data_IF_444528809375
#
_entry.id   IF_444528809375
#
_cell.length_a   1.000
_cell.length_b   1.000
_cell.length_c   1.000
_cell.angle_alpha   90.00
_cell.angle_beta   90.00
_cell.angle_gamma   90.00
#
_symmetry.space_group_name_H-M   'P 1'
#
loop_
_entity.id
_entity.type
_entity.pdbx_description
1 polymer ?
#
# COMPACT_ATOMS: atom_id res chain seq x y z
N UNK A 1 13.18 -19.85 6.11
CA UNK A 1 12.85 -18.06 5.61
C UNK A 1 12.59 -17.93 7.16
N UNK A 2 13.62 -16.72 7.30
CA UNK A 2 13.39 -15.81 8.75
C UNK A 2 12.04 -15.32 9.16
N UNK A 3 11.60 -15.18 10.06
CA UNK A 3 10.36 -14.30 10.37
C UNK A 3 10.28 -12.86 9.85
N UNK A 4 11.40 -12.39 9.77
CA UNK A 4 11.06 -11.16 8.87
C UNK A 4 10.88 -11.28 7.52
N UNK A 5 11.67 -12.43 6.61
CA UNK A 5 10.83 -12.40 5.07
C UNK A 5 9.40 -13.03 5.12
N UNK A 6 8.84 -13.70 6.34
CA UNK A 6 7.34 -14.17 6.34
C UNK A 6 6.53 -12.58 6.10
N UNK A 7 6.89 -11.90 7.29
CA UNK A 7 6.38 -10.25 7.40
C UNK A 7 6.46 -9.40 5.98
N UNK A 8 7.40 -9.55 4.94
CA UNK A 8 8.11 -9.32 3.84
C UNK A 8 6.56 -9.74 2.86
N UNK A 9 6.88 -10.79 2.76
CA UNK A 9 6.03 -12.17 1.98
C UNK A 9 4.69 -11.46 2.16
N UNK A 10 3.68 -11.31 3.85
CA UNK A 10 2.58 -11.02 3.83
C UNK A 10 2.36 -9.73 3.20
N UNK A 11 2.85 -8.21 3.36
CA UNK A 11 3.31 -7.18 3.02
C UNK A 11 2.95 -7.56 1.14
N UNK A 12 3.45 -8.18 0.67
CA UNK A 12 3.04 -8.29 -0.85
C UNK A 12 2.19 -8.82 -1.28
N UNK A 13 1.56 -9.44 -0.40
CA UNK A 13 0.37 -10.15 -0.45
C UNK A 13 -1.23 -8.91 -0.21
N UNK A 14 -0.43 -8.07 0.66
CA UNK A 14 -1.32 -7.28 1.59
C UNK A 14 -1.76 -5.97 0.81
N UNK A 15 -0.49 -5.72 -0.24
CA UNK A 15 -0.51 -4.59 -1.51
C UNK A 15 -2.02 -4.59 -2.35
N UNK A 16 -1.62 -6.06 -3.02
CA UNK A 16 -2.98 -6.06 -4.26
C UNK A 16 -4.30 -6.79 -3.51
N UNK A 17 -4.64 -6.60 -2.02
CA UNK A 17 -5.69 -7.02 -1.07
C UNK A 17 -5.74 -5.18 -0.93
N UNK A 18 -5.15 -4.17 -0.49
CA UNK A 18 -5.17 -2.89 -0.61
C UNK A 18 -5.73 -2.05 -1.58
N UNK A 19 -5.03 -2.48 -2.46
CA UNK A 19 -5.39 -2.18 -4.51
C UNK A 19 -6.85 -2.13 -4.71
N UNK A 20 -7.42 -3.90 -4.56
CA UNK A 20 -8.58 -4.51 -4.68
C UNK A 20 -9.75 -3.17 -3.63
N UNK A 21 -9.43 -3.28 -2.91
CA UNK A 21 -10.54 -2.60 -1.99
C UNK A 21 -10.90 -1.23 -2.48
N UNK A 22 -9.68 -0.12 -2.11
CA UNK A 22 -9.26 0.67 -3.47
C UNK A 22 -10.32 1.71 -4.49
N UNK A 23 -10.08 0.57 -5.32
CA UNK A 23 -10.59 0.30 -6.26
C UNK A 23 -12.38 -0.33 -6.12
N UNK A 24 -12.59 -0.80 -5.28
CA UNK A 24 -13.84 -0.94 -4.80
C UNK A 24 -14.79 -0.02 -4.67
N UNK A 25 -13.82 0.64 -3.95
CA UNK A 25 -14.34 1.36 -2.93
C UNK A 25 -14.36 3.03 -3.84
N UNK A 26 -13.68 3.39 -5.07
CA UNK A 26 -13.86 3.93 -5.91
C UNK A 26 -14.87 3.84 -7.18
N UNK A 27 -15.13 2.79 -7.37
CA UNK A 27 -16.10 1.75 -8.19
C UNK A 27 -17.30 2.46 -6.98
N UNK A 28 -17.87 2.15 -5.82
CA UNK A 28 -19.02 2.61 -4.96
C UNK A 28 -19.02 4.46 -5.35
N UNK A 29 -18.29 5.12 -5.16
CA UNK A 29 -18.45 6.23 -4.82
C UNK A 29 -18.30 6.83 -6.20
N UNK A 30 -18.32 6.70 -7.31
CA UNK A 30 -18.79 6.92 -8.96
C UNK A 30 -20.21 6.54 -9.49
N UNK A 31 -20.55 5.16 -8.65
CA UNK A 31 -21.80 5.02 -8.57
C UNK A 31 -22.92 5.46 -7.93
N UNK A 32 -22.15 6.65 -6.94
CA UNK A 32 -23.14 7.63 -6.01
C UNK A 32 -23.81 6.84 -4.81
N UNK A 33 -23.34 5.67 -4.45
CA UNK A 33 -23.68 4.82 -3.24
C UNK A 33 -22.18 4.69 -2.84
N UNK A 34 -21.66 5.54 -1.96
CA UNK A 34 -20.25 5.54 -1.30
C UNK A 34 -20.64 4.69 -0.19
N UNK A 35 -19.69 3.52 -0.54
CA UNK A 35 -19.34 2.19 0.39
C UNK A 35 -18.51 2.47 1.66
N UNK A 36 -18.55 3.54 2.73
CA UNK A 36 -17.82 3.65 3.75
C UNK A 36 -17.17 2.30 4.51
N UNK A 37 -17.51 1.50 4.20
CA UNK A 37 -16.93 0.00 4.69
C UNK A 37 -15.83 0.03 4.01
N UNK A 38 -15.57 -0.21 2.94
CA UNK A 38 -15.08 -0.66 2.34
C UNK A 38 -13.66 0.47 2.14
N UNK A 39 -14.11 1.50 2.28
CA UNK A 39 -12.66 2.83 2.53
C UNK A 39 -12.21 2.31 3.69
N UNK A 40 -13.02 2.18 5.06
CA UNK A 40 -12.22 1.60 6.25
C UNK A 40 -11.42 0.40 6.22
N UNK A 41 -12.03 -0.74 5.57
CA UNK A 41 -11.28 -1.93 5.16
C UNK A 41 -9.87 -1.65 4.48
N UNK A 42 -9.92 -0.71 3.42
CA UNK A 42 -8.79 -0.31 2.45
C UNK A 42 -7.98 0.52 4.15
N UNK A 43 -8.32 1.38 4.35
CA UNK A 43 -7.11 2.19 5.56
C UNK A 43 -6.25 0.87 6.67
N UNK A 44 -7.59 0.31 7.32
CA UNK A 44 -7.14 -0.93 7.58
C UNK A 44 -5.60 -1.49 7.51
N UNK A 45 -6.22 -2.04 6.15
CA UNK A 45 -5.25 -2.69 5.63
C UNK A 45 -3.58 -2.01 4.95
N UNK A 46 -4.07 -0.86 4.34
CA UNK A 46 -2.75 0.33 4.10
C UNK A 46 -1.85 0.36 5.49
N UNK A 47 -2.67 0.68 6.60
CA UNK A 47 -1.94 0.67 7.66
C UNK A 47 -0.85 -0.77 8.21
N UNK A 48 -2.07 -1.50 8.30
CA UNK A 48 -1.53 -3.01 8.63
C UNK A 48 -0.12 -3.10 7.77
N UNK A 49 -0.20 -3.00 6.49
CA UNK A 49 1.38 -3.17 5.23
C UNK A 49 1.90 -2.13 6.05
N UNK A 50 1.39 -0.65 6.06
CA UNK A 50 3.13 0.51 6.55
C UNK A 50 3.51 -0.29 7.62
N UNK A 51 2.84 -0.35 8.85
CA UNK A 51 3.01 -1.08 9.53
C UNK A 51 4.62 -2.22 9.84
N UNK A 52 3.74 -3.14 8.81
CA UNK A 52 4.41 -4.56 8.99
C UNK A 52 5.98 -4.01 8.30
N UNK A 53 6.12 -3.07 7.67
CA UNK A 53 7.86 -2.40 7.17
C UNK A 53 8.70 -1.70 8.57
N UNK A 54 7.98 -1.53 9.43
CA UNK A 54 8.73 -0.48 10.09
C UNK A 54 9.20 -1.74 11.49
N UNK A 55 8.66 -3.15 11.10
CA UNK A 55 8.25 -4.28 12.37
C UNK A 55 9.36 -5.11 11.43
N UNK A 56 9.39 -5.48 10.54
CA UNK A 56 10.56 -6.28 9.97
C UNK A 56 11.91 -5.79 9.82
N UNK A 57 12.31 -4.63 9.36
CA UNK A 57 13.30 -3.83 9.55
C UNK A 57 13.55 -3.57 10.94
N UNK A 58 13.04 -3.56 12.17
CA UNK A 58 13.22 -3.65 13.04
C UNK A 58 13.76 -5.04 13.68
N UNK A 59 12.93 -6.24 13.41
CA UNK A 59 13.24 -7.64 13.58
C UNK A 59 15.05 -7.76 13.04
N UNK A 60 14.65 -7.69 11.81
CA UNK A 60 16.51 -7.77 10.89
C UNK A 60 17.28 -7.60 11.60
N UNK A 61 17.27 -6.15 11.90
CA UNK A 61 18.30 -5.39 12.62
C UNK A 61 18.70 -5.83 14.60
N UNK A 62 17.46 -5.96 15.06
CA UNK A 62 17.56 -6.87 16.15
C UNK A 62 18.01 -8.10 16.25
N UNK A 63 17.75 -8.83 15.80
CA UNK A 63 18.29 -10.42 15.87
C UNK A 63 19.35 -10.86 14.33
N UNK A 64 20.04 -9.90 14.09
CA UNK A 64 21.02 -9.80 13.08
C UNK A 64 20.39 -10.95 12.18
N UNK A 65 18.90 -11.28 11.29
CA UNK A 65 18.51 -12.17 10.45
C UNK A 65 18.72 -11.22 9.25
N UNK A 66 19.59 -11.00 8.29
CA UNK A 66 19.81 -10.67 7.29
C UNK A 66 19.71 -12.01 6.08
N UNK A 67 18.69 -11.49 5.14
CA UNK A 67 18.81 -12.43 4.26
C UNK A 67 18.65 -12.13 3.06
N UNK A 68 19.66 -12.57 1.99
CA UNK A 68 19.75 -11.69 0.49
C UNK A 68 18.17 -12.14 0.12
N UNK A 69 17.16 -12.65 -0.09
CA UNK A 69 15.72 -12.67 -0.24
C UNK A 69 15.24 -11.49 0.16
N UNK A 70 15.39 -10.92 1.54
CA UNK A 70 14.51 -10.30 1.91
C UNK A 70 15.40 -8.92 1.56
N UNK A 71 16.06 -8.72 1.48
CA UNK A 71 17.04 -7.35 1.20
C UNK A 71 16.94 -7.07 -0.35
N UNK A 72 16.73 -8.06 -1.03
CA UNK A 72 15.91 -8.32 -2.53
C UNK A 72 14.49 -7.65 -2.85
N UNK A 73 13.56 -7.98 -2.03
CA UNK A 73 12.24 -8.17 -2.25
C UNK A 73 12.08 -6.73 -1.14
N UNK A 74 12.58 -5.97 0.05
CA UNK A 74 12.27 -4.85 0.33
C UNK A 74 12.29 -3.65 -0.25
N UNK A 75 13.49 -3.49 -0.70
CA UNK A 75 12.72 -2.68 -1.87
C UNK A 75 11.50 -2.20 -2.75
N UNK A 76 11.07 -3.27 -3.21
CA UNK A 76 9.49 -3.63 -3.95
C UNK A 76 8.50 -3.24 -3.66
N UNK A 77 8.93 -3.80 -1.86
CA UNK A 77 7.46 -4.25 -0.73
C UNK A 77 7.32 -2.69 -0.50
N UNK A 78 8.29 -2.10 -0.35
CA UNK A 78 8.38 -0.81 0.26
C UNK A 78 7.68 0.52 -0.60
N UNK A 79 8.00 0.50 -1.67
CA UNK A 79 7.69 1.38 -2.98
C UNK A 79 6.35 0.78 -3.43
N UNK A 80 6.44 -0.47 -3.56
CA UNK A 80 4.73 -1.06 -3.82
C UNK A 80 3.58 -0.50 -3.36
N UNK A 81 4.00 -0.52 -1.92
CA UNK A 81 2.67 0.20 -1.13
C UNK A 81 2.23 1.85 -1.07
N UNK A 82 3.54 2.41 -1.25
CA UNK A 82 3.42 4.08 -1.63
C UNK A 82 3.09 4.37 -3.08
N UNK A 83 3.57 3.78 -4.24
CA UNK A 83 3.14 3.88 -5.18
C UNK A 83 1.99 3.91 -5.53
N UNK A 84 1.30 2.26 -5.10
CA UNK A 84 -0.29 1.95 -5.30
C UNK A 84 -1.12 2.99 -4.19
N UNK A 85 -0.94 3.62 -3.23
CA UNK A 85 -1.75 4.26 -2.80
C UNK A 85 -2.02 5.45 -3.14
N UNK A 86 -0.56 6.07 -3.88
CA UNK A 86 -0.74 7.37 -4.66
C UNK A 86 -1.70 7.52 -6.24
N UNK A 87 -1.11 5.97 -6.70
CA UNK A 87 -1.81 5.60 -8.19
C UNK A 87 -3.41 5.51 -7.63
N UNK A 88 -4.13 4.96 -6.72
CA UNK A 88 -5.39 4.80 -5.96
C UNK A 88 -5.72 6.03 -5.86
N UNK A 89 -5.42 6.91 -5.04
CA UNK A 89 -5.91 7.85 -4.53
C UNK A 89 -5.68 9.28 -5.90
N UNK A 90 -5.43 8.78 -7.04
CA UNK A 90 -5.33 10.09 -8.05
C UNK A 90 -5.93 9.68 -9.26
N UNK A 91 -6.17 8.12 -9.58
CA UNK A 91 -7.18 7.79 -9.92
C UNK A 91 -8.67 7.75 -9.90
N UNK A 92 -9.22 7.43 -8.69
CA UNK A 92 -10.33 7.14 -7.72
C UNK A 92 -10.62 8.32 -7.33
N UNK A 93 -12.06 9.06 -7.38
CA UNK A 93 -12.90 9.70 -6.36
C UNK A 93 -13.18 9.21 -4.74
N UNK A 94 -12.71 9.78 -3.68
CA UNK A 94 -12.47 9.48 -2.34
C UNK A 94 -13.45 10.59 -1.75
N UNK A 95 -14.58 10.08 -0.84
CA UNK A 95 -15.58 10.72 -0.25
C UNK A 95 -16.66 11.12 -1.29
N UNK A 96 -17.62 11.76 -0.33
CA UNK A 96 -18.77 12.51 -0.72
C UNK A 96 -18.32 13.82 -1.83
N UNK A 97 -17.06 14.38 -1.84
CA UNK A 97 -16.90 15.31 -2.29
C UNK A 97 -16.30 15.13 -3.79
N UNK A 98 -15.73 13.89 -4.30
CA UNK A 98 -15.17 13.15 -4.83
C UNK A 98 -13.94 14.05 -5.01
N UNK A 99 -13.06 14.22 -4.04
CA UNK A 99 -11.41 14.67 -3.98
C UNK A 99 -10.65 13.27 -4.57
N UNK A 100 -9.63 13.85 -5.52
CA UNK A 100 -8.85 13.20 -6.03
C UNK A 100 -7.29 13.48 -6.15
N UNK A 101 -6.40 12.77 -6.22
CA UNK A 101 -4.96 13.64 -6.10
C UNK A 101 -5.00 13.98 -7.78
N UNK A 102 -4.69 15.19 -7.77
CA UNK A 102 -3.98 15.79 -8.81
C UNK A 102 -2.88 14.89 -9.72
N UNK A 103 -2.53 14.10 -11.00
CA UNK A 103 -2.36 13.33 -11.83
C UNK A 103 -1.22 13.55 -12.10
N UNK A 104 -0.54 14.99 -11.99
CA UNK A 104 0.64 15.68 -12.30
C UNK A 104 1.50 15.29 -10.88
N UNK A 105 0.60 15.53 -9.65
CA UNK A 105 1.15 15.07 -8.35
C UNK A 105 1.70 13.54 -8.27
N UNK A 106 0.54 13.05 -9.29
CA UNK A 106 1.20 11.22 -9.27
C UNK A 106 2.16 10.96 -10.56
N UNK A 107 2.72 11.24 -11.33
CA UNK A 107 3.30 11.58 -12.15
C UNK A 107 4.66 11.87 -11.54
N UNK A 108 4.92 13.01 -10.72
CA UNK A 108 6.15 13.14 -10.32
C UNK A 108 6.39 12.05 -9.39
N UNK A 109 5.73 11.70 -8.20
CA UNK A 109 5.95 10.93 -7.33
C UNK A 109 6.58 9.50 -8.08
N UNK A 110 5.61 9.22 -9.13
CA UNK A 110 6.09 8.19 -9.93
C UNK A 110 7.77 8.41 -10.53
N UNK A 111 8.04 9.30 -11.14
CA UNK A 111 9.43 10.12 -11.53
C UNK A 111 10.44 10.02 -10.61
N UNK A 112 9.54 10.24 -9.15
CA UNK A 112 10.77 10.78 -8.47
C UNK A 112 11.36 9.10 -7.83
N UNK A 113 10.37 7.78 -7.45
CA UNK A 113 10.75 6.59 -7.22
C UNK A 113 11.02 5.62 -8.33
N UNK A 114 11.27 5.88 -9.19
CA UNK A 114 11.38 5.06 -10.50
C UNK A 114 12.87 5.48 -10.34
#
# INVERSE_FOLDING_TARGET
MTLASKITVSRIVLIPVFAMLAWRYGQSVAAGEANELLRWWALAVFLVAAASDGIDGWIARRFNQKSDFGAFIDPIADKGLMLTGVVMAGLFDWGDAGWRLPLWYVALVFLREA
#
